data_IF_377449228893
#
_entry.id   IF_377449228893
#
_cell.length_a   1.000
_cell.length_b   1.000
_cell.length_c   1.000
_cell.angle_alpha   90.00
_cell.angle_beta   90.00
_cell.angle_gamma   90.00
#
_symmetry.space_group_name_H-M   'P 1'
#
loop_
_entity.id
_entity.type
_entity.pdbx_description
1 polymer ?
#
# COMPACT_ATOMS: atom_id res chain seq x y z
N UNK A 1 -19.71 -38.10 -13.83
CA UNK A 1 -20.44 -37.64 -12.84
C UNK A 1 -19.81 -36.12 -12.75
N UNK A 2 -20.18 -35.23 -12.83
CA UNK A 2 -19.13 -33.78 -12.32
C UNK A 2 -20.36 -33.41 -10.87
N UNK A 3 -19.64 -32.94 -10.29
CA UNK A 3 -20.28 -32.65 -8.78
C UNK A 3 -20.73 -31.41 -8.94
N UNK A 4 -21.67 -31.10 -9.25
CA UNK A 4 -22.04 -29.55 -8.74
C UNK A 4 -22.44 -28.91 -7.39
N UNK A 5 -20.95 -28.55 -7.09
CA UNK A 5 -20.72 -28.05 -5.73
C UNK A 5 -21.33 -26.56 -5.72
N UNK A 6 -22.96 -26.59 -5.36
CA UNK A 6 -23.40 -25.72 -4.77
C UNK A 6 -22.52 -24.77 -4.21
N UNK A 7 -22.75 -22.99 -5.02
CA UNK A 7 -21.55 -22.30 -4.34
C UNK A 7 -21.88 -21.83 -2.98
N UNK A 8 -21.00 -22.34 -2.16
CA UNK A 8 -21.81 -21.84 -0.46
C UNK A 8 -22.20 -20.83 -0.29
N UNK A 9 -23.20 -20.19 0.16
CA UNK A 9 -23.68 -18.91 0.41
C UNK A 9 -22.22 -18.12 1.43
N UNK A 10 -21.66 -16.73 0.30
CA UNK A 10 -20.61 -16.31 1.19
C UNK A 10 -21.02 -15.65 2.15
N UNK A 11 -20.58 -15.90 3.02
CA UNK A 11 -21.27 -14.66 4.11
C UNK A 11 -20.48 -13.27 4.19
N UNK A 12 -21.39 -12.48 4.09
CA UNK A 12 -21.16 -11.22 4.12
C UNK A 12 -21.51 -10.36 6.03
N UNK A 13 -20.32 -9.90 5.81
CA UNK A 13 -19.97 -9.41 7.28
C UNK A 13 -20.52 -8.51 7.71
N UNK A 14 -20.72 -8.68 9.01
CA UNK A 14 -21.34 -6.85 9.77
C UNK A 14 -20.31 -5.78 10.23
N UNK A 15 -20.39 -4.87 10.27
CA UNK A 15 -19.62 -4.21 10.91
C UNK A 15 -18.89 -4.70 12.42
N UNK A 16 -19.83 -5.34 13.49
CA UNK A 16 -19.03 -5.61 14.64
C UNK A 16 -18.73 -7.16 14.36
N UNK A 17 -19.07 -7.56 13.51
CA UNK A 17 -18.20 -9.15 13.52
C UNK A 17 -16.73 -8.27 12.34
N UNK A 18 -16.43 -7.56 11.75
CA UNK A 18 -14.81 -6.43 11.63
C UNK A 18 -14.22 -6.02 12.84
N UNK A 19 -15.38 -5.33 13.54
CA UNK A 19 -14.98 -5.25 15.09
C UNK A 19 -14.08 -5.99 15.39
N UNK A 20 -14.83 -7.32 16.14
CA UNK A 20 -14.23 -8.34 16.43
C UNK A 20 -12.89 -8.87 16.61
N UNK A 21 -12.90 -8.73 14.84
CA UNK A 21 -11.29 -9.60 14.42
C UNK A 21 -10.35 -8.11 14.16
N UNK A 22 -10.34 -6.96 14.69
CA UNK A 22 -9.80 -5.76 14.97
C UNK A 22 -9.32 -5.61 16.75
N UNK A 23 -10.07 -6.20 17.25
CA UNK A 23 -10.05 -6.13 18.85
C UNK A 23 -9.30 -7.20 19.22
N UNK A 24 -9.69 -8.74 18.81
CA UNK A 24 -8.78 -9.99 18.63
C UNK A 24 -7.48 -10.10 18.38
N UNK A 25 -7.38 -8.95 17.67
CA UNK A 25 -5.65 -8.91 16.68
C UNK A 25 -5.27 -8.01 17.20
N UNK A 26 -5.69 -6.64 18.28
CA UNK A 26 -5.53 -5.72 17.97
C UNK A 26 -3.35 -4.85 18.26
N UNK A 27 -3.44 -6.11 19.13
CA UNK A 27 -1.44 -6.04 19.51
C UNK A 27 -0.80 -6.13 18.18
N UNK A 28 -0.96 -7.20 17.42
CA UNK A 28 -0.40 -7.80 16.29
C UNK A 28 -0.90 -6.98 15.14
N UNK A 29 -1.66 -5.89 14.88
CA UNK A 29 -2.25 -5.47 13.31
C UNK A 29 -1.03 -4.59 13.38
N UNK A 30 -1.14 -4.03 11.92
CA UNK A 30 -1.19 -3.10 11.21
C UNK A 30 -2.36 -3.41 10.04
N UNK A 31 -2.67 -1.73 9.50
CA UNK A 31 -3.42 -1.17 8.66
C UNK A 31 -2.71 -0.64 7.31
N UNK A 32 -2.97 -1.32 6.40
CA UNK A 32 -2.46 -0.83 4.85
C UNK A 32 -3.74 -0.08 3.72
N UNK A 33 -3.23 1.12 3.47
CA UNK A 33 -4.16 1.84 2.74
C UNK A 33 -4.15 2.14 1.45
N UNK A 34 -4.85 2.12 0.40
CA UNK A 34 -4.54 2.53 -0.95
C UNK A 34 -5.37 3.74 -1.03
N UNK A 35 -5.67 4.57 -2.07
CA UNK A 35 -6.12 5.77 -2.69
C UNK A 35 -8.17 5.56 -2.40
N UNK A 36 -8.03 4.38 -2.04
CA UNK A 36 -10.05 4.23 -1.69
C UNK A 36 -10.03 4.97 -0.35
N UNK A 37 -9.19 5.82 0.65
CA UNK A 37 -9.29 6.32 1.41
C UNK A 37 -9.78 7.41 1.43
N UNK A 38 -8.91 8.19 0.84
CA UNK A 38 -8.99 9.22 -0.30
C UNK A 38 -10.08 9.40 -1.33
N UNK A 39 -10.78 8.70 -1.67
CA UNK A 39 -11.67 8.65 -2.91
C UNK A 39 -13.03 8.60 -2.08
N UNK A 40 -13.26 8.07 -0.66
CA UNK A 40 -14.28 7.89 -0.23
C UNK A 40 -14.53 9.23 0.53
N UNK A 41 -13.77 10.02 1.10
CA UNK A 41 -13.85 11.12 1.72
C UNK A 41 -13.47 12.18 1.25
N UNK A 42 -13.33 12.32 -0.35
CA UNK A 42 -12.81 13.32 -0.97
C UNK A 42 -13.44 12.51 -2.48
N UNK A 43 -13.85 13.67 -3.29
CA UNK A 43 -14.63 13.31 -4.40
C UNK A 43 -13.35 14.54 -5.53
N UNK A 44 -12.86 15.62 -4.80
CA UNK A 44 -11.85 16.80 -6.10
C UNK A 44 -10.10 16.12 -6.21
N UNK A 45 -10.07 14.81 -5.41
CA UNK A 45 -8.51 14.89 -5.83
C UNK A 45 -8.20 13.78 -6.73
N UNK A 46 -7.54 14.04 -7.65
CA UNK A 46 -7.72 13.32 -9.50
C UNK A 46 -7.68 11.98 -8.84
N UNK A 47 -7.73 11.14 -9.69
CA UNK A 47 -7.15 9.44 -9.66
C UNK A 47 -6.26 9.31 -10.42
N UNK A 48 -5.00 7.78 -9.98
CA UNK A 48 -4.09 7.78 -10.80
C UNK A 48 -3.83 7.90 -11.85
N UNK A 49 -5.47 7.27 -13.09
CA UNK A 49 -5.18 7.18 -14.44
C UNK A 49 -5.27 8.92 -14.89
N UNK A 50 -6.58 9.68 -13.62
CA UNK A 50 -6.37 10.67 -14.43
C UNK A 50 -4.91 11.68 -14.53
N UNK A 51 -4.21 11.41 -13.65
CA UNK A 51 -3.06 12.32 -13.40
C UNK A 51 -1.90 11.74 -14.70
N UNK A 52 -2.10 10.08 -14.99
CA UNK A 52 -1.57 9.62 -16.11
C UNK A 52 -1.66 10.27 -17.30
N UNK A 53 -3.48 10.45 -17.50
CA UNK A 53 -3.81 11.01 -18.39
C UNK A 53 -3.14 12.41 -18.80
N UNK A 54 -2.94 13.11 -17.79
CA UNK A 54 -2.37 14.53 -17.65
C UNK A 54 -0.98 14.74 -17.98
N UNK A 55 -0.17 13.71 -17.74
CA UNK A 55 1.23 13.69 -17.94
C UNK A 55 1.26 12.67 -19.36
N UNK A 56 0.75 12.49 -20.38
CA UNK A 56 0.35 11.82 -21.38
C UNK A 56 0.42 13.26 -22.78
N UNK A 57 -0.60 13.89 -22.07
CA UNK A 57 -1.69 15.12 -22.82
C UNK A 57 -0.08 16.24 -22.42
N UNK A 58 0.26 15.81 -21.73
CA UNK A 58 1.70 17.28 -21.72
C UNK A 58 3.07 16.65 -22.41
N UNK A 59 3.14 15.38 -22.55
CA UNK A 59 4.62 15.23 -22.92
C UNK A 59 4.86 14.20 -23.80
N UNK A 60 3.65 13.57 -24.59
CA UNK A 60 3.40 12.64 -25.66
C UNK A 60 3.37 13.87 -27.06
N UNK A 61 3.66 12.81 -27.82
CA UNK A 61 3.57 13.91 -29.33
C UNK A 61 2.20 13.33 -30.09
N UNK A 62 1.71 12.31 -29.71
CA UNK A 62 0.59 11.17 -30.07
C UNK A 62 -1.21 11.91 -29.96
N UNK A 63 -2.11 11.34 -30.17
CA UNK A 63 -3.06 11.40 -29.91
C UNK A 63 -3.51 12.09 -28.37
N UNK A 64 -4.25 12.96 -27.83
CA UNK A 64 -4.65 13.22 -26.40
C UNK A 64 -5.65 12.07 -26.07
N UNK A 65 -5.41 11.19 -24.94
CA UNK A 65 -6.92 11.38 -24.04
C UNK A 65 -7.37 12.13 -23.41
N UNK A 66 -8.52 11.98 -23.75
CA UNK A 66 -9.61 11.99 -23.14
C UNK A 66 -9.71 12.09 -21.30
N UNK A 67 -10.43 10.96 -21.35
CA UNK A 67 -11.05 10.83 -20.10
C UNK A 67 -10.87 8.53 -19.61
N UNK A 68 -10.25 8.09 -20.34
CA UNK A 68 -10.09 6.77 -20.19
C UNK A 68 -8.38 6.29 -20.66
N UNK A 69 -7.99 5.17 -19.60
CA UNK A 69 -6.99 4.82 -20.43
C UNK A 69 -6.82 3.34 -20.94
N UNK A 70 -6.84 3.01 -22.12
CA UNK A 70 -7.33 1.75 -22.50
C UNK A 70 -7.70 0.32 -21.91
N UNK A 71 -8.52 -0.58 -21.55
CA UNK A 71 -8.27 -1.82 -21.16
C UNK A 71 -6.65 -2.80 -21.74
N UNK A 72 -6.30 -3.31 -20.80
CA UNK A 72 -5.08 -4.25 -21.58
C UNK A 72 -3.91 -3.66 -21.57
N UNK A 73 -4.03 -2.18 -20.44
CA UNK A 73 -2.20 -1.76 -20.80
C UNK A 73 -2.31 -1.70 -18.85
N UNK A 74 -1.59 -2.09 -18.45
CA UNK A 74 -1.39 -1.38 -16.72
C UNK A 74 -1.02 0.29 -16.82
N UNK A 75 -0.97 0.82 -15.20
CA UNK A 75 -0.82 2.26 -15.13
C UNK A 75 0.80 2.04 -15.47
N UNK A 76 1.03 0.81 -15.10
CA UNK A 76 3.02 1.22 -14.86
C UNK A 76 3.26 1.28 -16.39
N UNK A 77 3.05 0.59 -17.63
CA UNK A 77 3.10 0.57 -18.87
C UNK A 77 2.97 1.66 -19.75
N UNK A 78 1.73 2.33 -19.18
CA UNK A 78 1.06 3.37 -19.55
C UNK A 78 2.51 4.95 -19.08
N UNK A 79 2.57 4.42 -17.99
CA UNK A 79 3.95 5.56 -17.66
C UNK A 79 4.72 5.23 -18.40
N UNK A 80 5.16 4.21 -18.42
CA UNK A 80 6.46 3.81 -19.54
C UNK A 80 6.54 3.97 -20.83
N UNK A 81 5.83 3.92 -21.46
CA UNK A 81 4.98 4.43 -22.62
C UNK A 81 5.65 6.23 -22.97
N UNK A 82 4.81 6.71 -21.82
CA UNK A 82 5.19 8.34 -21.85
C UNK A 82 6.78 8.36 -21.80
N UNK A 83 7.59 7.65 -20.25
CA UNK A 83 9.40 7.67 -20.72
C UNK A 83 10.02 7.19 -21.94
N UNK A 84 9.57 6.70 -22.75
CA UNK A 84 10.13 6.08 -24.27
C UNK A 84 10.01 7.14 -25.14
N UNK A 85 8.59 7.49 -25.18
CA UNK A 85 8.86 8.99 -25.94
C UNK A 85 9.42 9.58 -25.79
N UNK A 86 10.32 10.24 -24.59
CA UNK A 86 11.20 11.34 -24.15
C UNK A 86 12.22 10.73 -23.55
N UNK A 87 13.11 9.37 -24.18
CA UNK A 87 14.23 8.70 -23.56
C UNK A 87 15.30 9.59 -23.46
N UNK A 88 14.97 10.39 -25.15
CA UNK A 88 16.31 10.99 -25.01
C UNK A 88 16.87 12.47 -24.33
N UNK A 89 15.77 13.22 -23.70
CA UNK A 89 15.61 14.07 -22.50
C UNK A 89 16.19 13.63 -21.34
N UNK A 90 17.48 14.30 -21.29
CA UNK A 90 18.19 14.08 -19.85
C UNK A 90 17.32 14.51 -18.91
N UNK A 91 17.20 13.22 -17.71
CA UNK A 91 16.54 13.55 -16.45
C UNK A 91 15.09 13.57 -16.52
N UNK A 92 14.43 13.13 -17.72
CA UNK A 92 13.25 12.97 -17.92
C UNK A 92 12.14 12.59 -16.48
N UNK A 93 12.35 11.69 -16.33
CA UNK A 93 11.85 11.07 -15.24
C UNK A 93 12.06 11.46 -14.12
N UNK A 94 12.53 12.18 -13.79
CA UNK A 94 13.07 13.14 -12.52
C UNK A 94 12.35 14.73 -13.06
N UNK A 95 11.70 14.63 -13.69
CA UNK A 95 10.53 15.97 -14.29
C UNK A 95 9.38 15.67 -14.73
N UNK A 96 9.12 14.41 -14.62
CA UNK A 96 7.74 14.08 -14.49
C UNK A 96 7.22 13.69 -12.63
N UNK A 97 8.49 13.04 -12.05
CA UNK A 97 8.20 13.06 -10.90
C UNK A 97 7.92 14.50 -10.10
N UNK A 98 8.78 15.18 -10.56
CA UNK A 98 8.27 17.13 -9.59
C UNK A 98 6.91 17.61 -10.37
N UNK A 99 6.48 17.06 -12.03
CA UNK A 99 5.01 17.55 -11.83
C UNK A 99 4.23 16.93 -10.83
N UNK A 100 4.21 15.04 -10.97
CA UNK A 100 3.31 14.18 -10.29
C UNK A 100 3.20 15.13 -8.48
N UNK A 101 4.72 15.64 -7.86
CA UNK A 101 4.64 16.13 -6.85
C UNK A 101 3.95 17.70 -6.82
N UNK A 102 4.07 17.89 -7.50
CA UNK A 102 3.35 19.68 -8.20
C UNK A 102 1.58 19.63 -7.99
N UNK A 103 1.28 18.33 -8.67
CA UNK A 103 -0.34 18.40 -8.91
C UNK A 103 -0.53 17.88 -7.59
N UNK A 104 0.20 16.73 -6.70
CA UNK A 104 -0.31 16.04 -5.40
C UNK A 104 -0.25 17.00 -4.11
N UNK A 105 0.58 18.14 -4.77
CA UNK A 105 0.77 18.98 -3.54
C UNK A 105 -0.60 19.95 -3.26
N UNK A 106 -1.37 20.31 -4.91
CA UNK A 106 -2.84 20.80 -4.67
C UNK A 106 -3.81 20.06 -4.05
N UNK A 107 -3.72 18.80 -3.64
CA UNK A 107 -4.66 17.97 -3.27
C UNK A 107 -4.87 18.57 -1.66
N UNK A 108 -6.41 18.23 -1.21
CA UNK A 108 -6.79 18.36 0.29
C UNK A 108 -7.44 17.17 0.78
N UNK A 109 -6.44 17.42 1.94
CA UNK A 109 -7.30 16.39 2.99
C UNK A 109 -8.48 16.43 3.16
N UNK A 110 -9.60 15.50 3.52
CA UNK A 110 -11.07 15.64 4.90
C UNK A 110 -10.98 15.09 6.18
N UNK A 111 -10.94 15.79 6.86
CA UNK A 111 -10.51 15.46 8.27
C UNK A 111 -12.01 14.47 8.45
N UNK A 112 -12.92 14.14 7.93
CA UNK A 112 -13.79 13.07 8.36
C UNK A 112 -13.00 11.36 8.46
N UNK A 113 -12.08 11.87 7.67
CA UNK A 113 -10.85 10.09 7.73
C UNK A 113 -10.46 10.25 8.94
N UNK A 114 -10.55 10.96 9.76
CA UNK A 114 -9.86 10.81 10.99
C UNK A 114 -11.15 10.03 12.29
N UNK A 115 -11.41 9.88 12.10
CA UNK A 115 -13.09 8.54 12.54
C UNK A 115 -11.77 7.55 12.19
N UNK A 116 -11.30 6.67 11.22
CA UNK A 116 -10.81 5.65 11.22
C UNK A 116 -9.12 5.98 11.71
N UNK A 117 -8.37 7.47 11.44
CA UNK A 117 -7.21 7.62 11.59
C UNK A 117 -6.84 7.46 13.64
N UNK A 118 -7.80 7.58 13.94
CA UNK A 118 -7.79 8.31 15.97
C UNK A 118 -8.09 6.51 16.14
N UNK A 119 -9.01 5.91 15.95
CA UNK A 119 -9.21 4.63 16.12
C UNK A 119 -8.26 3.69 15.71
N UNK A 120 -7.38 3.93 14.75
CA UNK A 120 -6.15 3.14 14.73
C UNK A 120 -5.15 3.59 15.45
N UNK A 121 -4.88 5.15 15.80
CA UNK A 121 -4.12 5.72 16.68
C UNK A 121 -4.52 5.17 18.10
N UNK A 122 -5.07 5.02 18.79
CA UNK A 122 -5.80 4.20 19.71
C UNK A 122 -5.46 2.75 19.96
N UNK A 123 -5.08 2.33 18.93
CA UNK A 123 -4.80 0.61 18.50
C UNK A 123 -3.26 1.17 18.84
N UNK A 124 -2.65 1.68 18.64
CA UNK A 124 -1.49 2.24 18.72
C UNK A 124 -0.49 1.42 17.56
N UNK A 125 -1.23 1.00 16.30
CA UNK A 125 -1.00 0.15 15.13
C UNK A 125 -0.60 1.39 14.33
N UNK A 126 0.65 0.78 13.34
CA UNK A 126 1.35 1.14 12.61
C UNK A 126 0.43 1.05 11.32
N UNK A 127 0.50 2.05 10.12
CA UNK A 127 -0.26 2.30 9.01
C UNK A 127 1.11 1.91 7.67
N UNK A 128 0.23 1.09 7.00
CA UNK A 128 1.16 1.23 5.83
C UNK A 128 0.35 1.80 4.57
N UNK A 129 0.93 2.91 3.70
CA UNK A 129 0.38 3.30 2.30
C UNK A 129 1.07 2.63 0.75
N UNK A 130 -0.16 2.58 0.38
CA UNK A 130 0.55 2.87 -1.42
C UNK A 130 0.53 4.23 -2.45
N UNK A 131 -0.15 4.99 -1.45
CA UNK A 131 -0.24 6.23 -2.18
C UNK A 131 1.08 7.18 -1.67
N UNK A 132 1.08 8.36 -2.99
CA UNK A 132 2.43 9.17 -2.32
C UNK A 132 2.09 10.49 -1.57
N UNK A 133 0.84 10.76 -1.67
CA UNK A 133 0.39 12.23 -1.07
C UNK A 133 0.33 11.99 0.25
N UNK A 134 0.29 13.32 0.59
CA UNK A 134 0.46 13.77 2.53
C UNK A 134 -0.78 13.91 3.21
N UNK A 135 -1.92 13.15 2.33
CA UNK A 135 -3.49 13.83 2.89
C UNK A 135 -4.08 13.33 3.97
N UNK A 136 -2.93 11.66 4.54
CA UNK A 136 -3.61 11.03 5.87
C UNK A 136 -2.74 12.05 6.76
N UNK A 137 -1.32 12.28 6.95
CA UNK A 137 -0.52 13.00 7.83
C UNK A 137 -0.99 14.47 8.08
N UNK A 138 -1.67 15.08 6.83
CA UNK A 138 -2.34 16.57 7.04
C UNK A 138 -3.20 16.63 7.86
N UNK A 139 -4.16 15.74 7.64
CA UNK A 139 -5.50 15.65 8.85
C UNK A 139 -5.32 14.87 10.14
N UNK A 140 -4.33 14.56 10.29
CA UNK A 140 -4.17 14.01 11.44
C UNK A 140 -2.55 14.69 12.40
N UNK A 141 -2.63 15.38 11.35
CA UNK A 141 -1.74 16.72 12.24
C UNK A 141 0.14 16.01 12.34
N UNK A 142 0.36 15.22 11.67
CA UNK A 142 1.02 14.00 12.22
C UNK A 142 2.61 14.89 12.03
N UNK A 143 3.90 14.69 12.63
CA UNK A 143 5.09 15.04 12.50
C UNK A 143 5.66 14.27 11.49
N UNK A 144 6.94 15.12 11.02
CA UNK A 144 7.40 13.73 9.82
C UNK A 144 8.97 13.31 10.70
N UNK A 145 8.99 12.04 10.74
CA UNK A 145 9.95 11.36 11.30
C UNK A 145 11.14 10.43 10.49
N UNK A 146 12.13 10.22 10.69
CA UNK A 146 12.91 9.08 10.54
C UNK A 146 13.37 8.04 11.57
N UNK A 147 13.80 7.00 11.45
CA UNK A 147 14.68 5.86 12.29
C UNK A 147 15.99 6.25 11.50
N UNK A 148 17.13 6.43 12.30
CA UNK A 148 18.41 5.74 12.24
C UNK A 148 18.79 4.90 11.25
N UNK A 149 19.28 5.11 10.29
CA UNK A 149 19.62 4.22 8.93
C UNK A 149 20.47 4.64 8.03
N UNK A 150 21.58 3.70 7.89
CA UNK A 150 22.77 4.24 6.72
C UNK A 150 22.51 3.70 5.68
N UNK A 151 21.26 3.13 4.97
CA UNK A 151 20.67 2.89 3.74
C UNK A 151 19.80 3.90 3.29
N UNK A 152 19.65 5.18 4.02
CA UNK A 152 18.71 6.10 3.46
C UNK A 152 18.96 6.54 2.17
N UNK A 153 18.31 6.82 1.64
CA UNK A 153 18.09 7.85 0.49
C UNK A 153 16.99 8.47 -0.25
N UNK A 154 17.03 9.50 -0.85
CA UNK A 154 14.86 10.28 -1.10
C UNK A 154 14.43 9.24 -2.44
N UNK A 155 15.57 8.23 -2.85
CA UNK A 155 14.87 7.30 -4.15
C UNK A 155 14.06 6.48 -2.77
N UNK A 156 15.00 6.15 -1.88
CA UNK A 156 14.29 5.21 -0.90
C UNK A 156 13.80 5.12 0.17
N UNK A 157 12.71 6.07 0.53
CA UNK A 157 12.86 6.95 2.07
C UNK A 157 12.21 5.99 2.91
N UNK A 158 12.60 4.55 2.95
CA UNK A 158 11.85 3.54 3.89
C UNK A 158 11.90 3.64 5.28
N UNK A 159 12.57 4.16 5.80
CA UNK A 159 12.88 4.56 7.20
C UNK A 159 12.05 5.70 7.57
N UNK A 160 11.57 6.37 7.10
CA UNK A 160 10.57 7.79 6.91
C UNK A 160 9.22 7.34 7.12
N UNK A 161 8.52 8.22 8.18
CA UNK A 161 7.52 8.25 8.10
C UNK A 161 6.63 9.27 8.62
N UNK A 162 5.32 9.39 9.69
CA UNK A 162 4.74 10.60 9.67
C UNK A 162 3.80 9.70 11.06
N UNK A 163 4.40 10.97 12.69
CA UNK A 163 3.67 10.29 13.98
C UNK A 163 3.63 11.48 14.83
N UNK A 164 2.69 11.28 15.70
CA UNK A 164 2.55 12.09 16.67
C UNK A 164 3.72 12.23 17.47
N UNK A 165 4.48 11.00 17.32
CA UNK A 165 6.00 10.67 18.34
C UNK A 165 7.10 9.92 17.52
N UNK A 166 8.54 10.32 18.04
CA UNK A 166 9.50 9.65 17.72
C UNK A 166 9.28 7.98 17.65
N UNK A 167 9.35 6.87 17.17
CA UNK A 167 9.39 5.78 17.19
C UNK A 167 10.64 5.26 17.57
N UNK A 168 11.38 4.22 18.06
CA UNK A 168 12.63 3.46 17.79
C UNK A 168 12.30 2.90 16.98
N UNK A 169 11.53 1.55 17.08
CA UNK A 169 11.64 0.66 15.39
C UNK A 169 9.76 0.92 14.81
N UNK A 170 9.98 0.49 13.84
CA UNK A 170 8.83 0.58 13.01
C UNK A 170 7.78 -0.30 13.60
N UNK A 171 7.38 -1.38 14.03
CA UNK A 171 6.11 -1.90 14.94
C UNK A 171 5.86 -1.14 16.46
N UNK A 172 7.14 -0.04 16.97
CA UNK A 172 6.66 0.18 18.37
C UNK A 172 5.01 1.13 18.25
N UNK A 173 4.63 1.21 17.67
CA UNK A 173 3.16 2.33 17.85
C UNK A 173 3.04 2.97 16.08
N UNK A 174 2.12 3.59 16.73
CA UNK A 174 1.22 4.43 15.15
C UNK A 174 2.39 5.10 14.92
N UNK A 175 1.92 5.04 13.57
CA UNK A 175 3.06 5.46 12.35
C UNK A 175 2.69 5.93 10.78
N UNK A 176 2.48 5.97 9.93
CA UNK A 176 2.13 6.46 8.93
C UNK A 176 3.56 6.36 7.63
N UNK A 177 3.20 5.20 7.00
CA UNK A 177 4.65 4.29 6.77
C UNK A 177 4.24 4.26 5.06
N UNK A 178 5.41 4.57 3.88
CA UNK A 178 5.03 4.96 2.37
C UNK A 178 6.23 3.81 1.81
N UNK A 179 4.95 2.62 1.15
CA UNK A 179 5.34 1.31 0.38
C UNK A 179 6.64 1.87 -0.75
N UNK A 180 5.74 3.14 -1.90
CA UNK A 180 5.29 3.20 -2.95
C UNK A 180 6.97 4.51 -3.31
N UNK A 181 6.85 5.21 -2.05
CA UNK A 181 7.09 6.37 -1.90
C UNK A 181 6.86 7.53 -1.25
N UNK A 182 7.25 8.75 -1.59
CA UNK A 182 6.24 9.75 -0.61
C UNK A 182 6.70 11.27 -1.01
N UNK A 183 5.55 12.24 -1.65
CA UNK A 183 5.36 13.53 -2.24
C UNK A 183 6.65 14.63 -1.76
N UNK A 184 7.08 13.83 -0.43
CA UNK A 184 8.23 15.09 0.28
C UNK A 184 9.52 14.99 -0.64
N UNK A 185 9.97 13.38 -0.87
CA UNK A 185 10.66 13.39 -1.96
C UNK A 185 10.42 12.62 -3.71
N UNK A 186 10.27 13.68 -4.24
CA UNK A 186 9.62 13.19 -5.68
C UNK A 186 10.76 11.84 -6.48
N UNK A 187 12.15 11.79 -6.19
CA UNK A 187 12.56 10.33 -6.20
C UNK A 187 12.50 9.66 -6.16
N UNK A 188 11.30 9.50 -4.78
CA UNK A 188 10.62 8.08 -4.53
C UNK A 188 9.60 7.70 -5.12
N UNK A 189 9.02 8.65 -5.75
CA UNK A 189 7.66 8.65 -6.92
C UNK A 189 8.08 7.10 -7.17
N UNK A 190 7.37 5.98 -7.77
CA UNK A 190 7.42 5.05 -8.68
C UNK A 190 6.50 4.88 -9.28
N UNK A 191 6.36 5.54 -11.03
CA UNK A 191 4.98 5.38 -11.61
C UNK A 191 5.65 4.24 -13.03
N UNK A 192 6.94 3.91 -13.33
CA UNK A 192 7.24 3.07 -14.18
C UNK A 192 7.70 1.44 -13.98
N UNK A 193 7.20 0.37 -14.79
CA UNK A 193 7.41 -1.17 -14.18
C UNK A 193 8.75 -1.77 -13.75
N UNK A 194 9.75 -0.67 -14.69
CA UNK A 194 11.30 -1.02 -13.89
C UNK A 194 11.49 -0.48 -12.72
N UNK A 195 10.66 0.78 -12.73
CA UNK A 195 11.10 1.06 -11.18
C UNK A 195 10.48 0.35 -10.00
N UNK A 196 9.57 -0.01 -10.41
CA UNK A 196 8.77 -1.15 -9.33
C UNK A 196 9.86 -2.39 -9.56
N UNK A 197 10.76 -2.91 -10.33
CA UNK A 197 11.31 -3.81 -10.85
C UNK A 197 12.85 -3.65 -9.45
N UNK A 198 13.19 -2.23 -9.61
CA UNK A 198 14.12 -1.57 -8.67
C UNK A 198 13.95 -1.80 -7.39
N UNK A 199 13.06 -1.44 -6.97
CA UNK A 199 12.07 -1.57 -5.19
C UNK A 199 12.10 -3.20 -5.01
N UNK A 200 11.82 -4.47 -6.34
CA UNK A 200 11.93 -5.26 -5.69
C UNK A 200 13.04 -6.51 -5.38
N UNK A 201 13.98 -5.44 -6.60
CA UNK A 201 15.45 -6.07 -6.33
C UNK A 201 16.56 -5.92 -5.07
N UNK A 202 15.90 -4.17 -4.57
CA UNK A 202 16.40 -3.70 -3.36
C UNK A 202 15.77 -4.34 -2.23
N UNK A 203 14.70 -5.24 -2.12
CA UNK A 203 14.16 -5.67 -0.96
C UNK A 203 14.50 -7.09 -1.22
N UNK A 204 14.95 -7.73 -2.40
CA UNK A 204 15.57 -8.86 -2.57
C UNK A 204 16.39 -9.13 -2.07
N UNK A 205 17.76 -8.16 -2.05
CA UNK A 205 18.87 -7.89 -1.33
C UNK A 205 19.02 -7.52 0.02
N UNK A 206 18.01 -6.96 0.69
CA UNK A 206 17.71 -6.85 1.89
C UNK A 206 17.55 -8.20 2.79
N UNK A 207 16.79 -9.48 2.25
CA UNK A 207 16.02 -10.05 2.48
C UNK A 207 17.02 -11.45 2.26
N UNK A 208 17.82 -11.63 1.34
CA UNK A 208 18.50 -13.01 1.13
C UNK A 208 19.67 -13.37 2.19
N UNK A 209 20.25 -11.95 2.37
CA UNK A 209 21.51 -11.21 3.23
C UNK A 209 21.25 -12.26 4.34
N UNK A 210 20.12 -12.30 5.27
CA UNK A 210 19.77 -12.66 6.77
C UNK A 210 18.25 -13.27 6.73
N UNK A 211 17.50 -13.96 6.09
CA UNK A 211 16.51 -14.28 5.73
C UNK A 211 15.94 -14.72 7.56
N UNK A 212 16.43 -15.62 7.67
CA UNK A 212 16.13 -16.11 9.48
C UNK A 212 16.23 -14.92 10.42
N UNK A 213 17.07 -13.93 10.23
CA UNK A 213 16.28 -12.31 11.39
C UNK A 213 15.63 -11.83 11.18
N UNK A 214 14.23 -11.96 9.85
CA UNK A 214 13.11 -10.82 9.80
C UNK A 214 12.61 -10.88 10.89
N UNK A 215 11.84 -12.04 11.25
CA UNK A 215 10.64 -12.59 12.59
C UNK A 215 11.77 -12.97 13.94
N UNK A 216 12.93 -12.50 14.31
CA UNK A 216 13.54 -13.00 15.55
C UNK A 216 13.28 -11.57 16.92
N UNK A 217 13.55 -12.17 17.84
CA UNK A 217 14.20 -11.07 19.00
C UNK A 217 14.58 -9.56 18.61
N UNK A 218 14.55 -8.37 19.41
CA UNK A 218 15.14 -7.53 18.94
C UNK A 218 16.02 -7.61 18.52
N UNK A 219 17.17 -8.01 19.45
CA UNK A 219 19.05 -8.35 19.24
C UNK A 219 19.14 -8.99 17.86
N UNK A 220 18.24 -10.08 17.55
CA UNK A 220 17.78 -10.23 16.46
C UNK A 220 18.13 -10.20 15.04
N UNK A 221 17.03 -9.36 15.41
CA UNK A 221 16.25 -8.67 14.35
C UNK A 221 16.89 -7.22 13.57
N UNK A 222 17.59 -6.65 14.65
CA UNK A 222 18.63 -5.63 13.84
C UNK A 222 19.68 -6.21 13.15
N UNK A 223 19.89 -7.73 13.08
CA UNK A 223 20.62 -7.83 12.19
C UNK A 223 19.75 -8.50 10.60
N UNK A 224 18.82 -8.22 10.44
CA UNK A 224 18.25 -7.77 9.16
C UNK A 224 18.04 -6.19 8.26
N UNK A 225 18.64 -6.51 7.34
CA UNK A 225 19.13 -4.78 6.32
C UNK A 225 17.89 -3.84 6.95
N UNK A 226 16.40 -4.59 6.59
CA UNK A 226 15.36 -3.89 6.48
C UNK A 226 14.70 -3.60 7.77
N UNK A 227 15.22 -3.77 8.93
CA UNK A 227 14.56 -3.48 10.50
C UNK A 227 14.31 -2.30 10.65
N UNK A 228 15.18 -1.22 10.39
CA UNK A 228 14.47 0.03 10.43
C UNK A 228 13.49 0.79 9.28
N UNK A 229 12.85 0.08 8.98
CA UNK A 229 12.18 0.15 7.58
C UNK A 229 10.67 -0.10 7.60
N UNK A 230 9.67 0.12 6.86
CA UNK A 230 8.49 -0.21 7.34
C UNK A 230 8.61 -1.95 6.26
N UNK A 231 9.74 -2.25 5.42
CA UNK A 231 9.71 -4.20 5.42
C UNK A 231 9.43 -4.56 6.82
N UNK A 232 10.01 -4.05 7.76
CA UNK A 232 9.71 -4.87 9.35
C UNK A 232 8.34 -5.19 9.34
N UNK A 233 7.51 -4.06 9.60
CA UNK A 233 6.30 -4.59 9.63
C UNK A 233 5.30 -5.65 8.86
N UNK A 234 5.66 -5.55 7.58
CA UNK A 234 4.90 -6.37 6.60
C UNK A 234 5.30 -7.92 7.21
N UNK A 235 6.51 -7.96 7.31
CA UNK A 235 7.02 -9.65 8.18
C UNK A 235 6.69 -9.43 9.65
N UNK A 236 6.12 -8.91 10.37
CA UNK A 236 6.05 -9.17 11.61
C UNK A 236 4.88 -8.36 12.18
N UNK A 237 3.82 -8.09 11.33
CA UNK A 237 2.33 -7.65 11.95
C UNK A 237 1.31 -7.94 11.17
N UNK A 238 0.14 -8.59 11.28
CA UNK A 238 -0.58 -9.36 10.72
C UNK A 238 -1.82 -7.88 10.25
N UNK A 239 -1.61 -8.08 8.51
CA UNK A 239 -1.99 -7.08 7.89
C UNK A 239 -3.38 -6.61 7.68
N UNK A 240 -4.07 -5.64 8.06
CA UNK A 240 -5.62 -5.26 7.76
C UNK A 240 -5.48 -4.45 6.56
N UNK A 241 -6.19 -4.85 5.71
CA UNK A 241 -5.77 -4.36 4.36
C UNK A 241 -7.30 -3.35 3.42
N UNK A 242 -7.13 -2.26 3.47
CA UNK A 242 -8.31 -1.63 3.45
C UNK A 242 -7.91 -0.72 2.07
N UNK A 243 -9.30 -0.63 1.38
CA UNK A 243 -8.76 1.15 -0.03
C UNK A 243 -8.08 0.61 -1.41
N UNK A 244 -7.33 -0.27 -1.17
CA UNK A 244 -6.77 -1.22 -2.09
C UNK A 244 -7.51 -1.80 -3.01
N UNK A 245 -7.13 -1.48 -4.30
CA UNK A 245 -7.90 -2.29 -5.40
C UNK A 245 -7.30 -3.54 -5.68
N UNK A 246 -5.66 -3.60 -5.34
CA UNK A 246 -5.26 -4.81 -5.57
C UNK A 246 -5.51 -5.86 -6.86
N UNK A 247 -5.55 -4.42 -8.06
CA UNK A 247 -5.48 -5.02 -9.14
C UNK A 247 -4.13 -5.65 -9.73
N UNK A 248 -3.91 -5.85 -11.30
CA UNK A 248 -2.75 -6.52 -11.50
C UNK A 248 -1.77 -5.24 -11.67
N UNK A 249 -2.00 -4.22 -11.59
CA UNK A 249 -0.91 -3.38 -11.81
C UNK A 249 -0.01 -3.12 -10.40
N UNK A 250 -0.59 -3.35 -8.79
CA UNK A 250 -0.09 -3.10 -7.90
C UNK A 250 0.85 -4.44 -7.72
N UNK A 251 2.14 -4.81 -8.50
CA UNK A 251 3.01 -5.28 -8.81
C UNK A 251 3.78 -5.44 -7.80
N UNK A 252 4.38 -5.04 -7.00
CA UNK A 252 5.26 -4.73 -6.43
C UNK A 252 4.74 -4.59 -4.60
N UNK A 253 3.74 -4.45 -4.49
CA UNK A 253 2.76 -4.70 -3.33
C UNK A 253 2.11 -6.40 -3.36
N UNK A 254 2.29 -7.04 -4.40
CA UNK A 254 1.11 -8.45 -4.92
C UNK A 254 2.86 -8.88 -4.75
N UNK A 255 3.43 -9.01 -5.27
CA UNK A 255 5.15 -9.44 -4.99
C UNK A 255 5.67 -9.56 -3.48
N UNK A 256 5.62 -8.54 -2.92
CA UNK A 256 5.67 -8.62 -1.52
C UNK A 256 4.94 -9.73 -0.39
N UNK A 257 3.65 -9.20 -0.71
CA UNK A 257 2.53 -10.50 -0.62
C UNK A 257 3.01 -12.11 -0.47
N UNK A 258 3.21 -12.19 -1.84
CA UNK A 258 4.46 -13.48 -2.31
C UNK A 258 5.74 -14.05 -1.36
N UNK A 259 6.32 -12.79 -1.22
CA UNK A 259 7.73 -13.56 -0.63
C UNK A 259 7.35 -13.24 0.84
N UNK A 260 6.44 -12.18 1.75
CA UNK A 260 5.52 -13.18 2.86
C UNK A 260 5.21 -14.31 3.17
N UNK A 261 4.52 -14.99 2.37
CA UNK A 261 3.15 -16.16 2.20
C UNK A 261 5.00 -17.31 2.21
N UNK A 262 5.85 -16.67 1.34
CA UNK A 262 7.08 -18.01 1.09
C UNK A 262 7.84 -18.05 2.27
N UNK A 263 8.22 -16.43 2.83
CA UNK A 263 8.59 -16.47 4.11
C UNK A 263 7.93 -17.17 5.45
N UNK A 264 6.60 -16.96 5.84
CA UNK A 264 5.93 -17.96 6.54
C UNK A 264 6.01 -19.23 6.73
N UNK A 265 6.13 -19.43 5.13
CA UNK A 265 5.98 -21.51 4.79
C UNK A 265 7.17 -21.79 5.34
N UNK A 266 8.35 -20.76 4.80
CA UNK A 266 9.93 -21.43 5.87
C UNK A 266 10.19 -21.45 7.11
N UNK A 267 9.07 -20.52 7.69
CA UNK A 267 9.44 -19.87 8.91
C UNK A 267 8.12 -20.22 9.65
N UNK A 268 7.17 -21.01 10.37
CA UNK A 268 5.81 -20.98 10.47
C UNK A 268 5.92 -20.47 11.80
N UNK A 269 6.66 -20.52 12.61
CA UNK A 269 6.22 -19.98 14.12
C UNK A 269 6.52 -18.38 13.83
N UNK A 270 6.87 -18.01 12.86
CA UNK A 270 6.79 -16.27 12.50
C UNK A 270 5.61 -15.75 11.82
N UNK A 271 4.58 -16.90 11.06
CA UNK A 271 3.33 -16.66 10.40
C UNK A 271 2.55 -15.65 11.52
N UNK A 272 2.22 -14.68 10.78
CA UNK A 272 1.26 -13.90 10.51
C UNK A 272 0.09 -13.63 9.56
N UNK A 273 -1.27 -13.22 10.89
CA UNK A 273 -2.33 -13.13 9.82
C UNK A 273 -2.28 -12.20 8.27
N UNK A 274 -3.53 -11.75 7.91
CA UNK A 274 -3.96 -10.90 6.97
C UNK A 274 -5.78 -11.10 6.58
N UNK A 275 -5.73 -9.90 6.46
CA UNK A 275 -6.89 -9.55 5.98
C UNK A 275 -7.46 -8.16 5.04
N UNK A 276 -7.98 -9.02 3.74
CA UNK A 276 -8.55 -8.10 2.44
C UNK A 276 -9.90 -7.38 2.86
N UNK A 277 -10.67 -6.73 2.92
CA UNK A 277 -12.23 -5.80 3.34
C UNK A 277 -12.33 -5.30 1.96
N UNK A 278 -13.50 -5.67 1.32
CA UNK A 278 -14.10 -5.14 0.68
C UNK A 278 -15.45 -5.15 0.66
N UNK A 279 -16.09 -4.31 -0.30
CA UNK A 279 -17.63 -4.87 -0.73
C UNK A 279 -17.48 -6.20 -1.99
N UNK A 280 -18.69 -6.66 -1.38
CA UNK A 280 -19.04 -7.93 -2.19
C UNK A 280 -18.98 -7.89 -3.77
N UNK A 281 -18.31 -8.50 -4.27
CA UNK A 281 -18.14 -8.40 -5.67
C UNK A 281 -18.39 -10.32 -6.57
N UNK A 282 -19.03 -10.10 -7.60
CA UNK A 282 -19.12 -11.70 -8.44
C UNK A 282 -18.12 -11.77 -9.90
N UNK A 283 -17.68 -10.64 -10.38
CA UNK A 283 -17.35 -10.41 -11.69
C UNK A 283 -15.63 -11.19 -11.72
N UNK A 284 -15.15 -12.08 -12.67
CA UNK A 284 -13.58 -12.78 -12.77
C UNK A 284 -13.34 -11.98 -12.52
N UNK A 285 -12.39 -10.28 -12.34
CA UNK A 285 -11.37 -9.90 -12.08
C UNK A 285 -11.18 -10.57 -10.13
N UNK A 286 -12.65 -10.12 -10.15
CA UNK A 286 -12.69 -10.14 -8.29
C UNK A 286 -12.12 -11.86 -7.95
N UNK A 287 -12.83 -12.63 -8.76
CA UNK A 287 -12.56 -13.78 -8.71
C UNK A 287 -11.36 -14.64 -8.27
N UNK A 288 -10.78 -14.04 -9.48
CA UNK A 288 -8.52 -14.03 -10.01
C UNK A 288 -7.90 -13.64 -8.62
N UNK A 289 -8.36 -12.38 -8.46
CA UNK A 289 -7.88 -11.13 -7.13
C UNK A 289 -7.85 -12.31 -5.67
N UNK A 290 -9.42 -12.69 -5.24
CA UNK A 290 -9.48 -13.82 -4.25
C UNK A 290 -8.41 -14.70 -4.12
N UNK A 291 -8.88 -15.07 -5.41
CA UNK A 291 -7.87 -16.70 -5.25
C UNK A 291 -6.39 -16.37 -5.08
N UNK A 292 -5.83 -15.25 -5.69
CA UNK A 292 -4.21 -14.77 -4.92
C UNK A 292 -3.90 -14.59 -3.59
N UNK A 293 -5.13 -13.67 -3.31
CA UNK A 293 -4.92 -13.13 -2.29
C UNK A 293 -5.04 -14.29 -0.87
N UNK A 294 -6.24 -15.35 -0.88
CA UNK A 294 -6.39 -16.53 -0.35
C UNK A 294 -5.41 -17.06 -0.36
N UNK A 295 -4.57 -17.43 -1.75
CA UNK A 295 -3.35 -18.40 -1.88
C UNK A 295 -1.72 -17.59 -1.67
N UNK A 296 -1.91 -16.35 -1.01
CA UNK A 296 -1.03 -15.37 -0.34
C UNK A 296 -0.77 -15.64 1.00
N UNK A 297 -2.08 -15.92 1.56
CA UNK A 297 -2.64 -15.96 2.90
C UNK A 297 -3.35 -14.35 3.85
N UNK A 298 -3.90 -14.41 3.12
CA UNK A 298 -4.49 -13.34 3.02
C UNK A 298 -5.95 -13.34 3.06
N UNK A 299 -6.98 -13.48 4.55
CA UNK A 299 -8.29 -13.93 4.05
C UNK A 299 -9.05 -12.35 3.80
N UNK A 300 -9.94 -12.66 2.64
CA UNK A 300 -11.27 -12.11 1.73
C UNK A 300 -12.22 -11.88 2.72
N UNK A 301 -12.30 -10.73 3.25
CA UNK A 301 -14.00 -10.15 4.30
C UNK A 301 -14.46 -9.48 3.36
N UNK A 302 -15.97 -9.47 3.09
CA UNK A 302 -16.60 -8.77 2.00
C UNK A 302 -18.06 -8.44 2.75
N UNK A 303 -18.36 -7.19 2.66
CA UNK A 303 -19.36 -6.52 3.59
C UNK A 303 -20.44 -5.62 2.36
N UNK A 304 -21.41 -5.55 2.87
CA UNK A 304 -22.51 -4.93 1.64
C UNK A 304 -22.11 -3.60 1.21
N UNK A 305 -21.57 -2.40 1.49
CA UNK A 305 -21.51 -1.38 1.02
C UNK A 305 -19.89 -0.43 1.83
N UNK A 306 -19.59 0.38 1.04
CA UNK A 306 -17.83 1.17 1.46
C UNK A 306 -18.69 2.30 2.60
N UNK A 307 -19.95 2.40 3.28
CA UNK A 307 -19.56 2.86 4.35
C UNK A 307 -19.75 2.46 5.35
N UNK A 308 -19.66 0.98 5.53
CA UNK A 308 -19.36 0.19 6.63
C UNK A 308 -17.70 -0.49 6.65
N UNK A 309 -17.04 -0.09 5.75
CA UNK A 309 -15.92 -0.04 5.53
C UNK A 309 -15.17 1.18 5.95
N UNK A 310 -15.46 2.36 6.05
CA UNK A 310 -14.92 3.77 6.26
C UNK A 310 -15.91 4.09 6.97
N UNK A 311 -17.02 4.54 7.86
CA UNK A 311 -17.52 4.36 9.10
C UNK A 311 -17.91 3.25 10.08
N UNK A 312 -18.98 2.80 9.99
CA UNK A 312 -19.18 1.63 11.19
C UNK A 312 -18.27 0.59 11.77
N UNK A 313 -17.23 0.01 10.75
CA UNK A 313 -16.41 -0.56 11.65
C UNK A 313 -15.63 0.28 12.49
N UNK A 314 -15.44 1.89 12.56
CA UNK A 314 -14.55 2.56 13.36
C UNK A 314 -15.42 3.63 14.44
N UNK A 315 -16.75 3.79 14.51
CA UNK A 315 -17.55 3.51 15.74
C UNK A 315 -17.48 2.49 16.87
#
# INVERSE_FOLDING_TARGET
>A
MINSNTPSKREILTASAIQEIIEQHKSQLSFVFGNGINRYFSKENITWDKLLIELWNKYSKKAKFENQIFKGISFTEFYDAIDIQNTTKKNFSATIQKDVKNTMSLWKHNDDQNIILNKIRALNAPILTTNFDDLIPKSAQLKPYKIPYKGFSDYYPWNCYFSDKKLKNPIDGFGVWYLNGMIKYHRSIKLGLSQYMGNVERVRKMMYQNRGAIGKEEKLAKNWNGYPTWLHIIFNKSLFIIGLGLEENEVFFRWLLIERAKYFKAFPKQKKDGWYITVKKEDDSFLGKKFFLESVGIKVLEVDNYETIYKHIWQ
#
